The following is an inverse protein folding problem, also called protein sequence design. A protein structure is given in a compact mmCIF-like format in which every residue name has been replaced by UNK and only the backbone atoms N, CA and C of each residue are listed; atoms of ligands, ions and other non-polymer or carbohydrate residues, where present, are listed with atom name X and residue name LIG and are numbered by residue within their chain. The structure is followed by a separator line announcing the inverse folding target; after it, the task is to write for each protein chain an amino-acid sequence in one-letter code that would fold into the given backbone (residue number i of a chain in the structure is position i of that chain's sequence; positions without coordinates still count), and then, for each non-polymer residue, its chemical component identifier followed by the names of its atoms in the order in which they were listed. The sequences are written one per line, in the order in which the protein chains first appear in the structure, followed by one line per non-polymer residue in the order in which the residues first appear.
data_IF_425872350850
#
_entry.id   IF_425872350850
#
_cell.length_a   1.000
_cell.length_b   1.000
_cell.length_c   1.000
_cell.angle_alpha   90.00
_cell.angle_beta   90.00
_cell.angle_gamma   90.00
#
_symmetry.space_group_name_H-M   'P 1'
#
loop_
_entity.id
_entity.type
_entity.pdbx_description
1 polymer ?
#
# COMPACT_ATOMS: atom_id res chain seq x y z
N UNK A 1 2.58 9.22 23.41
CA UNK A 1 4.02 10.18 24.25
C UNK A 1 3.91 11.07 25.16
N UNK A 2 3.33 11.46 26.23
CA UNK A 2 3.35 13.38 26.84
C UNK A 2 4.71 14.40 26.69
N UNK A 3 4.30 15.36 26.31
CA UNK A 3 5.63 15.65 25.82
C UNK A 3 5.43 17.29 26.43
N UNK A 4 6.24 17.76 27.42
CA UNK A 4 6.27 19.22 27.73
C UNK A 4 7.07 20.19 26.81
N UNK A 5 6.49 21.04 26.15
CA UNK A 5 6.65 22.11 25.27
C UNK A 5 8.20 23.21 25.57
N UNK A 6 8.49 23.32 27.19
CA UNK A 6 9.50 23.77 27.88
C UNK A 6 11.02 23.23 27.95
N UNK A 7 11.28 21.98 27.78
CA UNK A 7 12.16 21.07 27.59
C UNK A 7 13.14 20.62 26.06
N UNK A 8 13.77 21.64 26.38
CA UNK A 8 14.67 21.22 24.77
C UNK A 8 15.32 20.48 24.43
N UNK A 9 15.24 19.29 25.45
CA UNK A 9 15.95 17.92 25.13
C UNK A 9 14.40 17.45 24.33
N UNK A 10 13.43 17.46 25.39
CA UNK A 10 12.29 16.85 24.47
C UNK A 10 11.75 17.40 23.34
N UNK A 11 12.03 18.65 23.23
CA UNK A 11 11.80 19.37 21.94
C UNK A 11 12.98 18.72 20.73
N UNK A 12 14.12 18.38 20.86
CA UNK A 12 14.98 17.79 20.42
C UNK A 12 14.77 16.39 19.92
N UNK A 13 13.99 15.76 21.24
CA UNK A 13 13.26 14.03 20.81
C UNK A 13 11.99 14.43 19.88
N UNK A 14 11.18 15.40 20.61
CA UNK A 14 10.38 15.14 19.34
C UNK A 14 10.49 15.99 17.67
N UNK A 15 11.36 16.57 17.67
CA UNK A 15 11.53 16.88 16.35
C UNK A 15 12.28 16.07 15.18
N UNK A 16 13.57 15.24 16.23
CA UNK A 16 14.32 13.97 15.74
C UNK A 16 12.94 12.83 15.17
N UNK A 17 11.83 12.71 16.35
CA UNK A 17 10.94 11.89 15.65
C UNK A 17 10.25 12.20 14.67
N UNK A 18 9.62 13.36 14.65
CA UNK A 18 9.09 14.04 13.45
C UNK A 18 9.78 13.96 12.35
N UNK A 19 11.44 14.00 12.42
CA UNK A 19 12.38 13.56 10.99
C UNK A 19 12.41 12.65 11.03
N UNK A 20 12.57 11.19 11.63
CA UNK A 20 12.40 9.63 11.61
C UNK A 20 11.26 9.40 10.50
N UNK A 21 10.39 9.91 11.24
CA UNK A 21 8.86 9.85 10.73
C UNK A 21 8.80 9.96 9.54
N UNK A 22 9.31 11.68 8.94
CA UNK A 22 9.48 12.18 7.84
C UNK A 22 10.18 11.09 6.67
N UNK A 23 11.46 10.19 7.64
CA UNK A 23 12.90 10.24 6.52
C UNK A 23 11.99 8.54 6.11
N UNK A 24 11.10 8.23 7.02
CA UNK A 24 10.09 6.94 6.33
C UNK A 24 8.75 7.63 5.21
N UNK A 25 8.61 8.47 5.52
CA UNK A 25 7.36 9.32 4.42
C UNK A 25 8.00 9.45 3.24
N UNK A 26 7.28 8.64 2.21
CA UNK A 26 7.08 9.12 0.35
C UNK A 26 6.58 10.37 0.31
N UNK A 27 6.98 11.22 -0.28
CA UNK A 27 5.95 12.20 -1.04
C UNK A 27 5.64 11.87 -1.78
N UNK A 28 3.86 11.76 -1.83
CA UNK A 28 3.09 11.37 -2.63
C UNK A 28 3.21 12.92 -4.21
N UNK A 29 3.54 12.67 -5.24
CA UNK A 29 2.90 13.98 -6.00
C UNK A 29 1.39 14.20 -6.45
N UNK A 30 1.74 15.06 -6.85
CA UNK A 30 0.24 15.80 -7.21
C UNK A 30 -0.11 15.14 -8.61
N UNK A 31 1.06 14.92 -9.62
CA UNK A 31 0.42 14.20 -10.84
C UNK A 31 -0.21 12.55 -10.09
N UNK A 32 0.03 12.09 -9.20
CA UNK A 32 -0.25 10.53 -8.65
C UNK A 32 -1.38 11.40 -8.46
N UNK A 33 -1.87 12.69 -7.57
CA UNK A 33 -3.20 12.17 -6.82
C UNK A 33 -4.10 12.48 -7.95
N UNK A 34 -3.66 12.90 -8.96
CA UNK A 34 -4.81 13.80 -9.98
C UNK A 34 -5.23 12.55 -11.14
N UNK A 35 -4.17 11.64 -11.00
CA UNK A 35 -4.35 10.32 -12.56
C UNK A 35 -4.84 9.26 -11.63
N UNK A 36 -5.18 9.16 -9.90
CA UNK A 36 -5.54 7.98 -9.63
C UNK A 36 -6.95 8.23 -9.32
N UNK A 37 -7.70 7.19 -9.30
CA UNK A 37 -9.10 6.95 -9.02
C UNK A 37 -9.53 6.75 -7.26
N UNK A 38 -9.96 7.75 -6.66
CA UNK A 38 -10.32 7.64 -5.25
C UNK A 38 -10.98 6.15 -5.32
N UNK A 39 -11.17 5.32 -4.53
CA UNK A 39 -12.25 4.36 -4.18
C UNK A 39 -12.15 4.40 -2.82
N UNK A 40 -12.06 4.74 -1.90
CA UNK A 40 -11.95 4.87 -0.20
C UNK A 40 -11.49 6.17 0.40
N UNK A 41 -12.02 7.67 0.72
CA UNK A 41 -11.42 7.82 1.53
C UNK A 41 -12.42 7.81 3.05
N UNK A 42 -11.36 7.67 4.27
CA UNK A 42 -11.95 7.78 5.56
C UNK A 42 -10.84 8.51 6.50
N UNK A 43 -11.70 8.97 7.64
CA UNK A 43 -11.26 9.78 8.76
C UNK A 43 -11.17 8.71 9.86
N UNK A 44 -9.50 8.82 10.83
CA UNK A 44 -9.52 8.28 11.68
C UNK A 44 -8.59 9.32 12.90
N UNK A 45 -7.93 8.37 14.35
CA UNK A 45 -7.39 9.60 15.34
C UNK A 45 -6.47 10.59 14.56
N UNK A 46 -5.74 9.47 13.65
CA UNK A 46 -4.53 10.06 13.06
C UNK A 46 -4.51 11.18 11.91
N UNK A 47 -6.08 11.54 11.30
CA UNK A 47 -6.46 12.27 10.00
C UNK A 47 -7.40 11.44 8.94
N UNK A 48 -7.57 12.10 8.05
CA UNK A 48 -8.09 11.68 6.97
C UNK A 48 -7.05 10.89 5.79
N UNK A 49 -7.90 9.49 5.10
CA UNK A 49 -6.48 8.63 4.65
C UNK A 49 -7.59 8.77 3.22
N UNK A 50 -7.03 8.76 2.19
CA UNK A 50 -7.67 8.36 1.12
C UNK A 50 -6.62 7.46 0.60
N UNK A 51 -7.05 6.58 0.07
CA UNK A 51 -6.75 4.82 -0.96
C UNK A 51 -7.03 5.11 -2.32
N UNK A 52 -6.43 5.46 -3.35
CA UNK A 52 -6.38 5.51 -4.64
C UNK A 52 -5.49 4.14 -5.40
N UNK A 53 -6.63 4.13 -6.40
CA UNK A 53 -6.45 2.79 -7.18
C UNK A 53 -5.94 3.47 -8.65
N UNK A 54 -5.05 2.84 -9.18
CA UNK A 54 -4.46 2.44 -10.58
C UNK A 54 -4.64 1.32 -11.01
N UNK A 55 -5.27 1.45 -12.26
CA UNK A 55 -4.83 0.24 -13.42
C UNK A 55 -3.83 0.54 -14.66
N UNK A 56 -2.90 -0.28 -15.25
CA UNK A 56 -2.53 0.08 -16.36
C UNK A 56 -3.18 0.56 -17.54
N UNK A 57 -4.35 -0.12 -17.81
CA UNK A 57 -5.46 0.32 -19.19
C UNK A 57 -6.18 1.91 -18.97
N UNK A 58 -5.46 2.25 -17.56
CA UNK A 58 -6.51 3.63 -17.70
C UNK A 58 -5.36 5.05 -17.68
N UNK A 59 -3.99 4.19 -18.18
CA UNK A 59 -3.02 5.70 -18.01
C UNK A 59 -2.23 5.28 -19.73
N UNK A 60 -3.10 5.43 -21.13
CA UNK A 60 -2.71 5.56 -22.66
C UNK A 60 -2.25 7.15 -22.85
N UNK A 61 -1.49 7.36 -21.86
CA UNK A 61 -0.95 9.19 -22.39
C UNK A 61 0.61 9.06 -21.34
N UNK A 62 0.61 8.93 -20.12
CA UNK A 62 1.61 9.26 -19.31
C UNK A 62 2.63 8.64 -18.79
N UNK A 63 2.94 7.28 -19.64
CA UNK A 63 3.12 6.18 -19.14
C UNK A 63 4.77 5.58 -18.00
N UNK A 64 5.49 6.67 -19.09
CA UNK A 64 6.80 6.67 -18.76
C UNK A 64 7.14 7.37 -17.09
N UNK A 65 6.91 8.68 -17.08
CA UNK A 65 6.68 9.50 -15.78
C UNK A 65 5.77 8.76 -14.69
N UNK A 66 4.98 8.44 -14.96
CA UNK A 66 4.22 7.44 -13.69
C UNK A 66 5.04 6.26 -13.19
N UNK A 67 5.46 5.25 -14.08
CA UNK A 67 6.34 4.06 -14.28
C UNK A 67 7.54 4.57 -13.23
N UNK A 68 7.95 5.43 -14.03
CA UNK A 68 9.72 5.73 -13.19
C UNK A 68 9.07 6.35 -11.58
N UNK A 69 7.91 6.75 -11.57
CA UNK A 69 8.11 7.36 -10.39
C UNK A 69 7.09 6.65 -9.35
N UNK A 70 6.35 5.59 -9.40
CA UNK A 70 5.92 4.36 -9.04
C UNK A 70 6.81 3.58 -8.86
N UNK A 71 8.04 3.42 -9.65
CA UNK A 71 9.44 2.93 -9.33
C UNK A 71 10.12 3.40 -8.43
N UNK A 72 10.18 4.53 -8.11
CA UNK A 72 10.75 5.52 -6.73
C UNK A 72 10.18 5.07 -5.29
N UNK A 73 8.58 5.13 -5.60
CA UNK A 73 7.84 4.54 -4.52
C UNK A 73 7.93 2.48 -3.90
N UNK A 74 8.36 1.97 -5.24
CA UNK A 74 8.70 0.54 -5.40
C UNK A 74 10.35 0.75 -4.75
N UNK A 75 11.21 1.01 -5.22
CA UNK A 75 12.49 1.23 -4.48
C UNK A 75 12.67 1.47 -3.19
N UNK A 76 11.66 2.69 -2.96
CA UNK A 76 11.71 2.80 -1.17
C UNK A 76 10.87 1.74 -0.53
N UNK A 77 9.60 0.89 -1.29
CA UNK A 77 9.01 0.07 -0.56
C UNK A 77 9.98 -1.54 -0.41
N UNK A 78 11.10 -1.45 -1.71
CA UNK A 78 11.89 -2.74 -1.25
C UNK A 78 13.04 -2.42 -0.88
N UNK A 79 13.50 -0.97 -0.41
CA UNK A 79 15.00 -0.61 0.81
C UNK A 79 14.05 -1.03 2.09
N UNK A 80 12.74 -1.24 2.27
CA UNK A 80 11.80 -1.17 3.37
C UNK A 80 11.84 -2.99 3.52
N UNK A 81 11.95 -3.84 2.28
CA UNK A 81 11.18 -4.64 2.66
C UNK A 81 12.63 -5.85 2.11
N UNK A 82 13.26 -5.37 1.92
CA UNK A 82 15.00 -6.24 2.00
C UNK A 82 14.77 -7.11 0.70
N UNK A 83 14.52 -6.47 -0.49
CA UNK A 83 15.07 -6.84 -1.87
C UNK A 83 14.73 -8.19 -2.65
N UNK A 84 13.12 -8.75 -3.08
CA UNK A 84 12.60 -8.97 -4.06
C UNK A 84 12.48 -8.35 -4.90
N UNK A 85 12.95 -8.83 -6.59
CA UNK A 85 12.59 -8.41 -7.88
C UNK A 85 11.08 -8.35 -8.03
N UNK A 86 10.57 -7.33 -8.48
CA UNK A 86 8.73 -7.52 -8.99
C UNK A 86 8.86 -8.33 -10.45
N UNK A 87 8.66 -9.75 -10.61
CA UNK A 87 8.77 -10.13 -11.95
C UNK A 87 8.42 -8.96 -13.13
N UNK A 88 9.12 -9.17 -14.00
CA UNK A 88 8.65 -8.23 -15.44
C UNK A 88 7.78 -8.32 -15.88
N UNK A 89 7.16 -9.58 -16.17
CA UNK A 89 5.82 -10.26 -16.10
C UNK A 89 4.71 -9.92 -16.06
N UNK A 90 4.44 -8.74 -15.03
CA UNK A 90 3.06 -8.82 -13.95
C UNK A 90 2.26 -7.02 -14.64
N UNK A 91 3.29 -6.35 -15.49
CA UNK A 91 2.89 -5.01 -15.73
C UNK A 91 1.42 -5.10 -16.67
N UNK A 92 1.11 -5.82 -17.75
CA UNK A 92 -0.32 -5.22 -17.70
C UNK A 92 -1.36 -5.58 -17.60
N UNK A 93 -1.60 -6.08 -16.75
CA UNK A 93 -2.65 -6.25 -15.56
C UNK A 93 -2.28 -6.04 -14.18
N UNK A 94 -1.39 -5.32 -14.15
CA UNK A 94 -1.20 -5.13 -12.26
C UNK A 94 -1.99 -3.66 -12.28
N UNK A 95 -2.56 -3.58 -10.74
CA UNK A 95 -3.51 -2.93 -10.28
C UNK A 95 -2.87 -2.41 -9.11
N UNK A 96 -2.73 -1.14 -8.53
CA UNK A 96 -2.03 -0.56 -7.50
C UNK A 96 -2.50 0.18 -6.85
N UNK A 97 -2.97 -0.28 -5.69
CA UNK A 97 -3.43 0.70 -4.54
C UNK A 97 -2.79 1.38 -4.04
N UNK A 98 -2.45 2.43 -3.56
CA UNK A 98 -1.92 3.38 -2.47
C UNK A 98 -2.76 4.72 -1.98
N UNK A 99 -2.28 3.75 -0.33
CA UNK A 99 -2.73 4.87 0.96
C UNK A 99 -2.06 6.52 0.83
N UNK A 100 -3.11 7.68 1.08
CA UNK A 100 -2.26 8.46 1.28
C UNK A 100 -2.53 9.25 2.30
N UNK A 101 -2.08 9.86 3.43
CA UNK A 101 -2.12 10.79 4.16
C UNK A 101 -1.24 11.83 4.37
N UNK A 102 -2.02 13.43 4.10
CA UNK A 102 -0.98 14.61 4.35
C UNK A 102 -0.49 14.36 2.78
N UNK A 103 -0.60 14.16 1.74
CA UNK A 103 0.68 14.14 0.82
C UNK A 103 1.48 12.92 0.61
N UNK A 104 1.39 12.16 1.83
CA UNK A 104 2.25 11.41 2.01
C UNK A 104 1.60 9.72 1.82
N UNK A 105 2.57 9.33 1.30
CA UNK A 105 2.38 7.73 0.97
C UNK A 105 2.12 6.57 1.81
N UNK A 106 1.37 6.47 2.42
CA UNK A 106 2.00 5.52 3.55
C UNK A 106 1.47 3.86 3.80
N UNK A 107 1.29 3.90 2.83
CA UNK A 107 0.62 2.06 2.02
C UNK A 107 0.61 1.84 0.56
N UNK A 108 0.92 0.88 0.32
CA UNK A 108 0.75 0.54 -0.74
C UNK A 108 0.36 -1.07 -0.92
N UNK A 109 -0.91 -1.69 -1.80
CA UNK A 109 -0.79 -3.10 -2.35
C UNK A 109 -0.54 -3.12 -3.92
N UNK A 110 -0.34 -4.44 -4.28
CA UNK A 110 0.07 -4.58 -5.50
C UNK A 110 -0.52 -5.81 -5.64
N UNK A 111 -1.29 -6.12 -6.71
CA UNK A 111 -2.46 -6.80 -7.38
C UNK A 111 -2.83 -7.01 -8.60
N UNK A 112 -3.04 -8.65 -8.97
CA UNK A 112 -3.03 -8.61 -10.51
C UNK A 112 -4.18 -9.54 -10.55
N UNK A 113 -4.97 -9.75 -11.41
CA UNK A 113 -6.07 -11.49 -11.53
C UNK A 113 -4.97 -12.62 -12.08
N UNK A 114 -5.97 -13.62 -11.01
CA UNK A 114 -4.79 -14.97 -11.32
C UNK A 114 -6.17 -16.07 -12.33
N UNK A 115 -5.23 -16.70 -13.12
CA UNK A 115 -6.79 -17.44 -14.23
C UNK A 115 -7.37 -18.07 -13.34
N UNK A 116 -7.34 -18.86 -12.32
CA UNK A 116 -8.59 -19.48 -12.03
C UNK A 116 -9.63 -18.21 -10.70
N UNK A 117 -9.47 -17.36 -11.27
CA UNK A 117 -10.57 -15.89 -10.94
C UNK A 117 -10.20 -15.47 -9.62
N UNK A 118 -9.08 -15.53 -8.77
CA UNK A 118 -9.09 -15.05 -7.53
C UNK A 118 -7.88 -13.59 -7.71
N UNK A 119 -8.02 -12.83 -7.13
CA UNK A 119 -7.00 -11.60 -7.19
C UNK A 119 -5.64 -12.05 -5.95
N UNK A 120 -4.51 -11.86 -7.38
CA UNK A 120 -3.05 -12.43 -6.40
C UNK A 120 -2.60 -11.01 -6.18
N UNK A 121 -2.36 -11.28 -4.72
CA UNK A 121 -1.66 -9.99 -3.76
C UNK A 121 -0.22 -10.01 -3.77
N UNK A 122 0.34 -9.23 -4.87
CA UNK A 122 2.05 -9.36 -5.00
C UNK A 122 2.82 -8.79 -3.47
N UNK A 123 2.09 -7.69 -3.00
CA UNK A 123 2.95 -6.92 -1.96
C UNK A 123 1.86 -6.41 -1.31
N UNK A 124 2.19 -6.14 -0.02
CA UNK A 124 1.36 -5.52 0.98
C UNK A 124 2.34 -4.57 1.71
N UNK A 125 1.95 -3.56 1.57
CA UNK A 125 3.01 -2.29 2.47
C UNK A 125 2.84 -1.38 3.62
N UNK A 126 3.01 -1.00 4.77
CA UNK A 126 2.69 -0.36 4.68
C UNK A 126 3.88 0.58 6.66
N UNK A 127 4.02 1.72 5.59
CA UNK A 127 5.36 2.56 6.45
C UNK A 127 5.05 2.06 8.22
N UNK A 128 5.92 2.05 8.57
CA UNK A 128 5.88 1.25 9.96
C UNK A 128 5.45 2.18 11.09
N UNK A 129 5.32 3.46 10.99
CA UNK A 129 4.71 4.70 11.72
C UNK A 129 3.35 4.32 11.91
N UNK A 130 2.45 3.52 10.85
CA UNK A 130 0.94 3.36 10.17
C UNK A 130 0.66 2.09 10.48
N UNK A 131 1.50 1.26 11.16
CA UNK A 131 0.72 -0.22 11.51
C UNK A 131 0.47 -0.41 12.14
N UNK A 132 -0.19 -1.31 12.28
CA UNK A 132 -1.16 -2.31 13.39
C UNK A 132 -2.36 -1.02 13.79
N UNK A 133 -2.64 -0.55 12.84
CA UNK A 133 -3.83 0.82 12.99
C UNK A 133 -5.05 1.04 12.12
N UNK A 134 -5.02 -0.97 10.81
CA UNK A 134 -5.67 -1.14 10.71
C UNK A 134 -5.53 -0.37 9.26
N UNK A 135 -5.16 0.04 8.28
CA UNK A 135 -4.48 0.54 7.39
C UNK A 135 -4.88 -0.76 6.33
N UNK A 136 -4.10 -1.31 7.04
CA UNK A 136 -3.83 -2.70 5.57
C UNK A 136 -5.38 -3.51 5.53
N UNK A 137 -5.96 -3.18 6.14
CA UNK A 137 -7.01 -3.95 6.31
C UNK A 137 -7.88 -3.28 5.67
N UNK A 138 -7.94 -1.84 5.74
CA UNK A 138 -8.45 -0.80 4.91
C UNK A 138 -7.98 -0.95 3.53
N UNK A 139 -6.88 -1.37 3.50
CA UNK A 139 -6.71 -1.40 1.86
C UNK A 139 -7.47 -2.56 1.02
N UNK A 140 -6.89 -3.69 2.15
CA UNK A 140 -7.79 -5.01 1.29
C UNK A 140 -8.94 -4.82 1.35
N UNK A 141 -9.94 -4.17 1.68
CA UNK A 141 -11.30 -4.21 1.69
C UNK A 141 -11.35 -3.17 0.53
N UNK A 142 -10.70 -2.10 0.33
CA UNK A 142 -11.19 -1.25 -0.68
C UNK A 142 -10.30 -2.03 -2.05
N UNK A 143 -9.23 -2.73 -1.98
CA UNK A 143 -8.96 -3.83 -3.23
C UNK A 143 -10.72 -4.73 -3.37
N UNK A 144 -10.95 -5.08 -2.58
CA UNK A 144 -12.06 -6.19 -2.87
C UNK A 144 -13.42 -5.63 -3.44
N UNK A 145 -13.42 -4.55 -3.43
CA UNK A 145 -14.82 -3.88 -3.45
C UNK A 145 -14.90 -3.24 -4.82
N UNK A 146 -13.42 -2.99 -5.37
CA UNK A 146 -12.99 -2.40 -6.50
C UNK A 146 -12.38 -3.28 -7.53
N UNK A 147 -11.98 -4.02 -7.28
CA UNK A 147 -10.80 -4.86 -8.49
C UNK A 147 -11.89 -5.60 -9.12
N UNK A 148 -13.12 -6.40 -8.80
CA UNK A 148 -14.08 -7.01 -10.04
C UNK A 148 -14.74 -5.48 -10.20
N UNK A 149 -15.15 -5.66 -11.48
CA UNK A 149 -15.92 -4.54 -11.65
C UNK A 149 -17.32 -4.91 -11.32
N UNK A 150 -18.18 -4.18 -10.62
CA UNK A 150 -20.01 -4.50 -10.29
C UNK A 150 -19.84 -5.55 -8.79
N UNK A 151 -18.26 -6.29 -8.35
CA UNK A 151 -18.47 -7.72 -7.22
C UNK A 151 -17.48 -7.35 -6.41
N UNK A 152 -17.77 -7.17 -5.15
CA UNK A 152 -16.90 -7.22 -4.34
C UNK A 152 -16.43 -8.64 -3.83
N UNK A 153 -15.10 -9.09 -3.81
CA UNK A 153 -14.23 -10.30 -3.69
C UNK A 153 -14.45 -10.54 -2.23
N UNK A 154 -14.53 -11.87 -2.22
CA UNK A 154 -14.86 -12.74 -0.59
C UNK A 154 -13.28 -12.47 -0.55
N UNK A 155 -12.77 -12.55 1.10
CA UNK A 155 -11.57 -13.02 1.42
C UNK A 155 -10.89 -14.20 1.05
N UNK A 156 -11.99 -14.96 1.14
CA UNK A 156 -11.31 -16.78 0.13
C UNK A 156 -11.43 -16.82 -1.62
N UNK A 157 -11.01 -15.27 -2.08
CA UNK A 157 -10.93 -14.73 -3.11
C UNK A 157 -9.42 -13.99 -3.55
N UNK A 158 -8.66 -13.85 -2.27
CA UNK A 158 -7.71 -13.40 -2.26
C UNK A 158 -6.78 -14.78 -1.93
N UNK A 159 -5.47 -14.38 -2.69
CA UNK A 159 -4.11 -15.46 -2.71
C UNK A 159 -2.86 -14.63 -2.48
N UNK A 160 -1.98 -14.87 -1.67
CA UNK A 160 -0.68 -13.65 -1.48
C UNK A 160 0.46 -14.46 -1.15
N UNK A 161 1.55 -13.87 -2.67
CA UNK A 161 2.67 -14.26 -2.65
C UNK A 161 3.41 -14.62 -1.70
N UNK A 162 4.48 -15.29 -1.43
CA UNK A 162 5.54 -15.64 -0.77
C UNK A 162 5.52 -14.68 0.86
N UNK A 163 4.52 -15.03 1.50
CA UNK A 163 3.86 -13.69 2.53
C UNK A 163 5.37 -13.72 3.67
N UNK A 164 6.09 -12.36 3.68
CA UNK A 164 6.89 -12.09 4.70
C UNK A 164 6.24 -12.52 6.24
N UNK A 165 7.13 -12.64 7.39
CA UNK A 165 6.27 -13.01 8.54
C UNK A 165 5.48 -12.16 9.09
N UNK A 166 5.39 -11.03 8.83
CA UNK A 166 4.59 -10.19 9.25
C UNK A 166 3.17 -10.26 7.84
N UNK A 167 3.69 -10.32 6.95
CA UNK A 167 2.36 -10.57 5.67
C UNK A 167 1.84 -12.12 6.07
N UNK A 168 2.30 -12.87 7.11
CA UNK A 168 1.25 -14.07 7.18
C UNK A 168 0.95 -14.04 8.46
N UNK A 169 1.03 -13.10 9.50
CA UNK A 169 0.42 -12.43 10.41
C UNK A 169 -1.11 -11.60 9.97
N UNK A 170 -0.82 -10.64 9.07
CA UNK A 170 -1.59 -10.10 7.74
C UNK A 170 -2.58 -11.14 7.54
N UNK A 171 -2.12 -11.62 6.76
CA UNK A 171 -2.83 -12.89 5.96
C UNK A 171 -3.59 -13.38 7.07
N UNK A 172 -3.62 -13.79 7.73
CA UNK A 172 -3.56 -14.88 8.30
C UNK A 172 -5.45 -14.29 9.58
N UNK A 173 -4.44 -13.25 10.13
CA UNK A 173 -5.75 -12.22 10.64
C UNK A 173 -6.95 -12.06 10.03
N UNK A 174 -6.52 -11.60 8.55
CA UNK A 174 -7.58 -10.59 7.45
C UNK A 174 -8.36 -11.63 6.76
N UNK A 175 -8.23 -12.89 6.49
CA UNK A 175 -8.59 -13.89 5.48
C UNK A 175 -8.40 -15.34 6.03
N UNK A 176 -8.00 -15.25 7.52
CA UNK A 176 -8.12 -16.72 8.17
C UNK A 176 -6.96 -17.90 7.86
N UNK A 177 -6.93 -18.52 8.81
CA UNK A 177 -5.71 -19.91 8.95
C UNK A 177 -5.29 -20.56 7.66
N UNK A 178 -6.34 -20.46 6.55
CA UNK A 178 -6.14 -21.34 5.48
C UNK A 178 -5.97 -20.02 4.30
N UNK A 179 -5.53 -19.06 4.69
CA UNK A 179 -5.73 -18.40 3.31
C UNK A 179 -4.79 -18.97 2.34
N UNK A 180 -5.25 -18.22 1.01
CA UNK A 180 -4.26 -19.06 -0.29
C UNK A 180 -2.97 -18.51 -0.46
N UNK A 181 -2.34 -18.68 -1.03
CA UNK A 181 -1.02 -18.22 -1.66
C UNK A 181 -0.65 -18.87 -3.18
N UNK A 182 0.44 -18.21 -3.65
CA UNK A 182 0.96 -18.34 -5.06
C UNK A 182 2.29 -18.26 -5.45
N UNK A 183 2.61 -18.52 -6.22
CA UNK A 183 3.96 -18.80 -6.62
C UNK A 183 4.16 -17.24 -7.90
N UNK A 184 4.55 -16.18 -7.85
CA UNK A 184 5.50 -15.20 -8.49
C UNK A 184 5.94 -16.41 -9.54
N UNK A 185 5.67 -16.65 -10.88
CA UNK A 185 6.43 -17.58 -11.91
C UNK A 185 7.33 -16.41 -13.07
#
# INVERSE_FOLDING_TARGET
MLYSKHIDKDIKAHEAYHKEKLNSSIKCSPLIQKEGTTVLEYADRDGTKRILKYSWQTCKTSTRKFVTRLNKVLDAVQMDLGGADIPNQCFNSMVVYICIQSDFIIGSIFAFPLENGLAGISRVWVSKSYRRKGVATKMLDALRSSFALGMKLDKANLAFSQPTTDGSMLAQSYAGENYKTFSEV
#
